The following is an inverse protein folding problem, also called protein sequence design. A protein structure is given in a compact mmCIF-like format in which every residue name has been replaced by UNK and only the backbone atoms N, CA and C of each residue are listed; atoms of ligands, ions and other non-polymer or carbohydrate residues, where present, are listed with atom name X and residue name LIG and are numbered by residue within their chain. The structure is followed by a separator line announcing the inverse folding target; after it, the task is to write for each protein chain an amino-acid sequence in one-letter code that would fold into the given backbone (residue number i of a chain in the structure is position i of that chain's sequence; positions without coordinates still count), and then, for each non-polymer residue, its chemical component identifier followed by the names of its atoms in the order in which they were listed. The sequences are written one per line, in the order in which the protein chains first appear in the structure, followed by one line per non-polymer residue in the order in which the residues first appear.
data_IF_123470875618
#
_entry.id   IF_123470875618
#
_cell.length_a   1.000
_cell.length_b   1.000
_cell.length_c   1.000
_cell.angle_alpha   90.00
_cell.angle_beta   90.00
_cell.angle_gamma   90.00
#
_symmetry.space_group_name_H-M   'P 1'
#
loop_
_entity.id
_entity.type
_entity.pdbx_description
1 polymer ?
#
# COMPACT_ATOMS: atom_id res chain seq x y z
N UNK A 1 -2.19 6.66 -10.64
CA UNK A 1 -1.35 5.83 -9.35
C UNK A 1 -0.43 4.56 -8.75
N UNK A 2 -1.22 3.64 -9.35
CA UNK A 2 -0.64 2.40 -8.56
C UNK A 2 0.31 1.90 -9.52
N UNK A 3 0.78 2.16 -11.04
CA UNK A 3 2.00 1.99 -12.08
C UNK A 3 3.10 2.52 -10.85
N UNK A 4 3.46 3.61 -10.61
CA UNK A 4 4.38 3.94 -9.71
C UNK A 4 5.17 3.46 -8.89
N UNK A 5 3.93 3.28 -7.96
CA UNK A 5 3.82 1.98 -6.74
C UNK A 5 4.72 0.96 -7.38
N UNK A 6 3.99 0.37 -8.46
CA UNK A 6 4.79 -1.31 -8.96
C UNK A 6 5.85 -0.53 -9.79
N UNK A 7 6.78 0.62 -9.68
CA UNK A 7 7.78 1.12 -10.53
C UNK A 7 8.64 1.08 -9.45
N UNK A 8 8.51 0.77 -8.23
CA UNK A 8 9.03 1.16 -6.42
C UNK A 8 9.42 2.70 -6.91
N UNK A 9 8.36 3.35 -7.65
CA UNK A 9 9.07 5.05 -6.94
C UNK A 9 7.71 5.41 -6.06
N UNK A 10 8.30 5.61 -5.43
CA UNK A 10 7.33 6.18 -3.39
C UNK A 10 7.02 7.76 -3.95
N UNK A 11 8.15 8.46 -4.60
CA UNK A 11 8.63 10.18 -4.61
C UNK A 11 7.31 10.12 -6.15
N UNK A 12 6.92 9.74 -7.40
CA UNK A 12 6.16 10.19 -8.26
C UNK A 12 4.41 9.83 -7.48
N UNK A 13 4.60 8.58 -7.06
CA UNK A 13 3.44 7.68 -6.48
C UNK A 13 3.32 8.56 -5.62
N UNK A 14 3.17 9.20 -4.40
CA UNK A 14 2.70 10.42 -3.43
C UNK A 14 2.37 11.76 -4.18
N UNK A 15 3.75 11.70 -5.59
CA UNK A 15 3.22 13.03 -6.03
C UNK A 15 1.91 13.09 -6.75
N UNK A 16 1.17 12.05 -7.05
CA UNK A 16 0.45 12.31 -7.79
C UNK A 16 -0.99 12.08 -6.70
N UNK A 17 -0.82 11.07 -5.69
CA UNK A 17 -1.46 11.05 -4.51
C UNK A 17 -2.15 12.57 -4.19
N UNK A 18 -0.86 13.30 -4.28
CA UNK A 18 -1.51 14.54 -3.55
C UNK A 18 -1.81 15.71 -4.73
N UNK A 19 -1.76 15.12 -6.12
CA UNK A 19 -2.53 15.81 -7.13
C UNK A 19 -3.87 15.38 -7.08
N UNK A 20 -4.13 13.97 -6.89
CA UNK A 20 -5.64 14.12 -6.71
C UNK A 20 -6.44 14.62 -5.33
N UNK A 21 -5.87 14.94 -4.19
CA UNK A 21 -5.67 15.92 -3.41
C UNK A 21 -6.37 16.83 -3.52
N UNK A 22 -6.13 17.78 -4.66
CA UNK A 22 -6.20 18.85 -4.84
C UNK A 22 -7.97 19.28 -5.12
N UNK A 23 -8.32 20.32 -4.44
CA UNK A 23 -9.96 20.64 -3.80
C UNK A 23 -10.38 21.13 -5.21
N UNK A 24 -11.85 21.31 -5.65
CA UNK A 24 -12.15 21.40 -6.70
C UNK A 24 -13.68 21.85 -6.19
N UNK A 25 -14.45 22.37 -7.08
CA UNK A 25 -15.79 23.19 -7.29
C UNK A 25 -16.60 22.43 -8.85
N UNK A 26 -15.64 22.38 -9.50
CA UNK A 26 -15.94 22.55 -10.99
C UNK A 26 -16.69 20.99 -10.38
N UNK A 27 -17.99 21.35 -11.27
CA UNK A 27 -19.16 20.16 -11.23
C UNK A 27 -19.44 19.87 -12.82
N UNK A 28 -18.99 20.38 -13.89
CA UNK A 28 -19.31 20.48 -15.28
C UNK A 28 -18.09 19.69 -16.10
N UNK A 29 -18.76 18.96 -17.34
CA UNK A 29 -17.96 18.13 -17.76
C UNK A 29 -16.53 18.64 -18.35
N UNK A 30 -15.57 18.66 -18.01
CA UNK A 30 -13.91 19.21 -18.18
C UNK A 30 -13.08 18.08 -18.41
N UNK A 31 -12.00 18.21 -18.94
CA UNK A 31 -10.68 17.70 -19.34
C UNK A 31 -9.57 18.12 -18.13
N UNK A 32 -9.70 18.83 -17.72
CA UNK A 32 -9.17 19.89 -16.74
C UNK A 32 -10.03 20.20 -15.15
N UNK A 33 -9.07 20.03 -13.88
CA UNK A 33 -9.91 20.15 -12.95
C UNK A 33 -10.24 19.44 -11.88
N UNK A 34 -9.65 17.76 -12.31
CA UNK A 34 -9.56 16.64 -11.08
C UNK A 34 -9.51 16.90 -9.95
N UNK A 35 -9.37 15.88 -9.18
CA UNK A 35 -9.43 16.55 -7.82
C UNK A 35 -9.85 15.56 -6.84
N UNK A 36 -10.39 16.37 -5.94
CA UNK A 36 -11.30 16.17 -4.85
C UNK A 36 -12.59 16.86 -4.63
N UNK A 37 -13.65 16.81 -4.09
CA UNK A 37 -15.07 17.77 -4.22
C UNK A 37 -14.68 17.75 -1.98
N UNK A 38 -15.32 18.63 -1.35
CA UNK A 38 -15.62 18.92 -0.12
C UNK A 38 -16.11 17.66 0.71
N UNK A 39 -16.35 16.50 0.33
CA UNK A 39 -17.23 15.86 0.47
C UNK A 39 -15.94 14.13 0.04
N UNK A 40 -14.83 14.51 -0.66
CA UNK A 40 -13.72 13.64 -0.71
C UNK A 40 -14.13 13.09 -1.68
N UNK A 41 -15.25 12.93 -2.16
CA UNK A 41 -15.42 12.37 -3.67
C UNK A 41 -14.33 12.36 -4.83
N UNK A 42 -13.98 11.97 -5.62
CA UNK A 42 -12.81 11.87 -6.71
C UNK A 42 -13.57 12.53 -8.04
N UNK A 43 -13.22 14.07 -8.34
CA UNK A 43 -13.66 14.62 -9.18
C UNK A 43 -12.49 14.34 -10.65
N UNK A 44 -13.45 13.86 -11.69
CA UNK A 44 -13.04 13.45 -12.92
C UNK A 44 -12.58 14.71 -13.54
N UNK A 45 -13.46 15.83 -13.53
CA UNK A 45 -15.06 16.01 -13.19
C UNK A 45 -16.25 15.80 -13.93
N UNK A 46 -16.80 15.23 -13.98
CA UNK A 46 -17.90 15.57 -12.61
C UNK A 46 -17.28 13.83 -12.46
N UNK A 47 -18.28 13.70 -10.64
CA UNK A 47 -18.19 12.92 -9.67
C UNK A 47 -17.75 11.54 -10.75
N UNK A 48 -16.84 10.72 -10.36
CA UNK A 48 -16.22 9.27 -10.58
C UNK A 48 -15.82 8.66 -9.59
N UNK A 49 -16.71 7.49 -9.24
CA UNK A 49 -15.70 6.93 -7.71
C UNK A 49 -14.71 6.13 -7.94
N UNK A 50 -14.09 5.59 -9.27
CA UNK A 50 -12.96 4.82 -9.99
C UNK A 50 -11.80 5.49 -9.33
N UNK A 51 -11.77 7.28 -9.21
CA UNK A 51 -10.24 7.67 -8.19
C UNK A 51 -9.93 7.75 -6.26
N UNK A 52 -11.41 7.73 -6.16
CA UNK A 52 -11.37 7.20 -4.83
C UNK A 52 -10.65 5.64 -5.04
N UNK A 53 -11.04 4.74 -5.50
CA UNK A 53 -10.90 3.07 -5.20
C UNK A 53 -9.46 3.34 -5.40
N UNK A 54 -8.68 3.79 -6.66
CA UNK A 54 -7.35 3.85 -7.30
C UNK A 54 -6.66 4.64 -6.31
N UNK A 55 -7.14 5.58 -5.29
CA UNK A 55 -6.15 6.40 -4.28
C UNK A 55 -6.17 5.11 -3.44
N UNK A 56 -7.12 4.37 -2.86
CA UNK A 56 -7.02 3.41 -1.94
C UNK A 56 -5.68 2.19 -2.04
N UNK A 57 -6.29 1.59 -3.44
CA UNK A 57 -5.07 0.49 -4.30
C UNK A 57 -3.82 1.48 -3.66
N UNK A 58 -3.31 2.74 -4.66
CA UNK A 58 -2.59 3.07 -5.20
C UNK A 58 -1.50 3.23 -3.65
N UNK A 59 -2.11 3.58 -2.43
CA UNK A 59 -1.63 3.15 -1.05
C UNK A 59 -1.56 1.95 -0.47
N UNK A 60 -2.36 0.99 -1.06
CA UNK A 60 -1.76 -0.13 -0.83
C UNK A 60 -0.66 -0.74 -1.33
N UNK A 61 -0.40 -0.40 -2.60
CA UNK A 61 0.99 -0.99 -3.44
C UNK A 61 1.64 -0.54 -3.11
N UNK A 62 2.05 0.61 -2.81
CA UNK A 62 3.15 1.47 -2.56
C UNK A 62 3.67 0.95 -0.69
N UNK A 63 2.62 -0.02 0.29
CA UNK A 63 3.20 -0.27 1.31
C UNK A 63 3.24 -1.46 1.14
N UNK A 64 2.64 -2.03 0.35
CA UNK A 64 2.53 -3.79 0.43
C UNK A 64 2.07 -4.18 -1.46
N UNK A 65 3.49 -5.31 -2.00
CA UNK A 65 2.79 -6.18 -3.10
C UNK A 65 3.17 -7.64 -2.97
N UNK A 66 2.32 -8.30 -3.39
CA UNK A 66 2.33 -9.81 -3.27
C UNK A 66 2.21 -10.55 -4.36
N UNK A 67 2.67 -11.43 -4.75
CA UNK A 67 1.87 -12.61 -5.75
C UNK A 67 2.35 -14.11 -4.54
N UNK A 68 1.86 -14.86 -5.86
CA UNK A 68 2.11 -16.37 -4.85
C UNK A 68 3.34 -16.81 -4.35
N UNK A 69 3.28 -16.90 -2.80
CA UNK A 69 4.72 -17.41 -2.36
C UNK A 69 5.59 -16.28 -1.95
N UNK A 70 5.11 -15.40 -2.32
CA UNK A 70 5.88 -14.17 -1.98
C UNK A 70 5.32 -12.61 -1.55
N UNK A 71 5.74 -12.01 -0.38
CA UNK A 71 5.16 -10.83 0.16
C UNK A 71 6.82 -9.33 0.18
N UNK A 72 6.20 -8.11 -0.56
CA UNK A 72 7.07 -7.47 -0.37
C UNK A 72 6.59 -6.08 0.20
N UNK A 73 7.56 -5.89 1.23
CA UNK A 73 7.14 -4.71 2.10
C UNK A 73 7.86 -3.24 1.89
N UNK A 74 6.94 -2.12 1.83
CA UNK A 74 7.10 -1.16 1.97
C UNK A 74 8.47 -0.44 0.33
N UNK A 75 7.41 -1.39 -1.16
CA UNK A 75 8.02 -1.66 -2.24
C UNK A 75 8.34 0.35 -3.02
N UNK A 76 7.36 1.06 -2.53
CA UNK A 76 7.30 2.46 -3.12
C UNK A 76 7.10 3.39 -1.88
N UNK A 77 7.65 3.34 -0.49
CA UNK A 77 7.51 4.18 0.94
C UNK A 77 8.23 5.62 0.05
N UNK A 78 7.60 6.44 0.36
CA UNK A 78 8.12 8.17 0.05
C UNK A 78 8.81 8.28 1.56
N UNK A 79 9.80 9.20 1.06
CA UNK A 79 10.48 9.67 2.18
C UNK A 79 9.90 10.60 3.24
N UNK A 80 8.38 10.93 3.28
CA UNK A 80 8.26 12.00 4.15
C UNK A 80 7.42 11.01 5.19
N UNK A 81 7.03 9.50 4.38
CA UNK A 81 6.18 8.26 5.21
C UNK A 81 7.66 8.11 6.52
N UNK A 82 8.21 8.82 7.16
CA UNK A 82 9.25 7.90 7.73
C UNK A 82 8.93 7.01 9.00
N UNK A 83 7.60 7.09 9.74
CA UNK A 83 7.46 6.10 10.29
C UNK A 83 6.03 6.13 10.34
N UNK A 84 5.47 4.53 10.60
CA UNK A 84 4.37 4.32 10.43
C UNK A 84 3.86 2.53 10.83
N UNK A 85 2.65 2.56 10.87
CA UNK A 85 2.25 0.75 10.97
C UNK A 85 0.57 0.75 9.94
N UNK A 86 0.49 -0.26 9.60
CA UNK A 86 -0.56 -0.53 9.23
C UNK A 86 -1.22 -2.25 9.44
N UNK A 87 -2.00 -2.53 9.91
CA UNK A 87 -2.83 -3.55 10.11
C UNK A 87 -4.31 -3.90 8.89
N UNK A 88 -3.97 -5.64 9.15
CA UNK A 88 -5.06 -6.24 8.26
C UNK A 88 -5.21 -6.00 6.70
N UNK A 89 -3.86 -6.06 6.51
CA UNK A 89 -3.59 -5.61 4.67
C UNK A 89 -3.59 -7.29 4.41
N UNK A 90 -4.10 -7.44 3.51
CA UNK A 90 -4.51 -9.00 2.55
C UNK A 90 -3.07 -8.86 1.26
N UNK A 91 -2.46 -10.65 1.84
CA UNK A 91 -1.46 -10.98 0.43
C UNK A 91 -2.24 -12.29 -0.13
N UNK A 92 -1.27 -12.44 -1.21
CA UNK A 92 -2.08 -12.99 -1.54
C UNK A 92 -1.92 -14.61 -1.01
N UNK A 93 -2.30 -15.65 -1.36
CA UNK A 93 -2.50 -16.80 -0.50
C UNK A 93 -3.45 -16.64 1.05
N UNK A 94 -4.17 -15.73 0.97
CA UNK A 94 -4.86 -15.31 2.15
C UNK A 94 -4.34 -15.52 3.28
N UNK A 95 -3.01 -14.75 3.11
CA UNK A 95 -2.19 -14.11 4.13
C UNK A 95 -2.91 -12.46 4.58
N UNK A 96 -2.88 -12.71 5.90
CA UNK A 96 -3.07 -11.27 6.68
C UNK A 96 -1.41 -10.78 7.38
N UNK A 97 -1.43 -9.13 6.74
CA UNK A 97 -0.23 -8.55 7.15
C UNK A 97 -0.49 -7.50 7.89
N UNK A 98 0.25 -7.60 9.05
CA UNK A 98 -0.07 -6.21 9.98
C UNK A 98 2.27 -5.65 9.95
N UNK A 99 2.49 -4.56 10.08
CA UNK A 99 4.13 -4.56 10.53
C UNK A 99 4.00 -2.75 10.51
N UNK A 100 4.77 -2.45 11.36
CA UNK A 100 5.42 -1.06 11.58
C UNK A 100 6.86 -1.30 10.89
N UNK A 101 7.05 0.23 10.51
CA UNK A 101 8.24 0.66 10.44
C UNK A 101 8.89 2.01 10.88
N UNK A 102 9.64 2.37 11.05
CA UNK A 102 10.72 3.32 11.39
C UNK A 102 11.74 4.49 10.85
N UNK A 103 12.10 5.20 10.13
CA UNK A 103 13.01 6.14 9.78
C UNK A 103 12.92 4.92 8.08
N UNK A 104 11.91 4.55 8.10
CA UNK A 104 11.68 4.02 6.28
C UNK A 104 12.20 2.59 6.17
N UNK A 105 12.32 2.05 7.36
CA UNK A 105 12.79 0.58 7.59
C UNK A 105 11.63 0.06 8.34
N UNK A 106 11.15 -1.10 8.02
CA UNK A 106 10.53 -2.04 8.61
C UNK A 106 11.17 -2.39 9.79
N UNK A 107 10.08 -2.80 11.26
CA UNK A 107 11.11 -2.64 12.48
C UNK A 107 10.37 -4.38 13.37
N UNK A 108 8.67 -4.20 12.55
CA UNK A 108 8.15 -5.06 13.00
C UNK A 108 6.81 -5.64 11.73
N UNK A 109 6.93 -7.29 11.48
CA UNK A 109 6.34 -8.26 10.45
C UNK A 109 5.49 -9.11 11.64
N UNK A 110 3.83 -8.97 10.97
CA UNK A 110 3.00 -9.96 11.94
C UNK A 110 2.26 -10.72 11.04
N UNK A 111 2.82 -12.16 10.48
CA UNK A 111 2.21 -12.70 9.17
C UNK A 111 0.82 -13.51 9.55
N UNK A 112 -0.31 -14.16 9.77
CA UNK A 112 -1.27 -15.20 10.32
C UNK A 112 -1.74 -15.57 8.65
N UNK A 113 -1.97 -16.83 8.72
CA UNK A 113 -2.85 -17.76 7.63
C UNK A 113 -3.96 -18.38 8.26
N UNK A 114 -5.08 -18.83 7.13
CA UNK A 114 -5.52 -20.36 7.76
C UNK A 114 -5.08 -21.47 7.25
N UNK A 115 -4.22 -21.38 6.64
CA UNK A 115 -3.27 -22.66 6.04
C UNK A 115 -2.17 -23.00 5.88
N UNK A 116 -1.52 -24.10 5.88
CA UNK A 116 -0.34 -23.97 6.16
C UNK A 116 0.70 -23.82 5.01
N UNK A 117 1.66 -22.95 4.63
CA UNK A 117 2.14 -22.55 3.44
C UNK A 117 3.50 -21.72 3.80
N UNK A 118 4.34 -22.08 2.92
CA UNK A 118 5.62 -21.41 2.81
C UNK A 118 5.57 -20.32 1.80
N UNK A 119 6.03 -19.13 2.17
CA UNK A 119 6.22 -17.67 1.73
C UNK A 119 7.70 -16.76 1.86
N UNK A 120 7.66 -16.34 0.93
CA UNK A 120 9.22 -15.30 0.95
C UNK A 120 8.57 -14.01 1.26
N UNK A 121 9.20 -13.26 2.61
CA UNK A 121 9.27 -11.92 2.97
C UNK A 121 10.43 -10.97 2.48
N UNK A 122 10.41 -9.98 1.91
CA UNK A 122 10.93 -9.07 1.15
C UNK A 122 11.10 -7.64 2.11
N UNK A 123 11.47 -7.52 2.93
CA UNK A 123 11.73 -6.04 2.99
C UNK A 123 13.43 -5.79 3.48
N UNK A 124 13.19 -4.47 3.14
CA UNK A 124 14.59 -4.00 4.06
C UNK A 124 15.87 -3.93 3.34
N UNK A 125 15.83 -4.71 1.91
CA UNK A 125 16.82 -5.57 1.17
C UNK A 125 16.83 -6.63 1.26
N UNK A 126 16.46 -7.46 2.51
CA UNK A 126 16.46 -8.88 2.81
C UNK A 126 15.59 -9.40 2.09
N UNK A 127 15.48 -11.41 1.92
CA UNK A 127 14.46 -11.76 1.91
C UNK A 127 14.74 -13.30 3.09
N UNK A 128 13.48 -12.97 3.60
CA UNK A 128 13.27 -14.34 4.50
C UNK A 128 12.34 -15.03 3.88
N UNK A 129 12.85 -16.26 4.27
CA UNK A 129 11.49 -17.86 4.23
C UNK A 129 10.99 -18.06 5.29
N UNK A 130 9.59 -17.99 4.94
CA UNK A 130 8.88 -18.46 6.46
C UNK A 130 7.58 -19.22 6.35
N UNK A 131 7.32 -19.97 7.26
CA UNK A 131 6.15 -21.38 7.06
C UNK A 131 5.54 -20.90 8.43
N UNK A 132 4.56 -20.85 7.40
CA UNK A 132 3.43 -20.03 8.13
C UNK A 132 2.32 -21.65 8.59
N UNK A 133 1.96 -21.74 9.90
CA UNK A 133 1.12 -22.93 10.21
C UNK A 133 -0.37 -22.01 10.06
N UNK A 134 -1.33 -22.88 9.99
CA UNK A 134 -2.68 -22.76 10.23
C UNK A 134 -2.89 -21.82 11.90
N UNK A 135 -3.86 -21.48 11.50
CA UNK A 135 -4.45 -20.23 13.26
C UNK A 135 -2.84 -19.54 13.52
N UNK A 136 -1.76 -20.28 13.13
CA UNK A 136 -0.27 -19.49 13.77
C UNK A 136 -0.31 -17.99 13.57
N UNK A 137 0.65 -17.29 14.15
CA UNK A 137 0.72 -15.85 14.10
C UNK A 137 2.17 -15.94 13.87
N UNK A 138 3.25 -15.54 13.22
CA UNK A 138 4.18 -15.57 12.96
C UNK A 138 4.97 -13.74 13.15
N UNK A 139 5.81 -14.03 14.41
CA UNK A 139 5.83 -12.57 14.35
C UNK A 139 7.72 -12.09 14.79
N UNK A 140 7.88 -11.10 13.74
CA UNK A 140 9.52 -11.01 13.45
C UNK A 140 9.99 -9.48 13.52
N UNK A 141 11.08 -9.03 14.51
CA UNK A 141 11.50 -8.27 14.70
C UNK A 141 12.67 -7.96 13.98
N UNK A 142 12.87 -6.52 13.28
CA UNK A 142 14.02 -6.29 12.76
C UNK A 142 14.45 -5.02 13.20
N UNK A 143 16.15 -5.00 12.87
CA UNK A 143 16.42 -4.05 14.37
C UNK A 143 17.34 -3.17 12.86
#
# INVERSE_FOLDING_TARGET
MPLWARLRDGEHALGLLKNQLRYTREENISCVGGGIYPNMLCAHPPFQIDGNFGFAAAVAEMLIQSRKGHILLLPALPAEWKDGNVRGMKAQGAITVDFEWRDGRIHRVRLCSSCEQKVTLECNGISKTVFLRPDGTEDMIFD
#
